data_IF_727924456384
#
_entry.id   IF_727924456384
#
_cell.length_a   1.000
_cell.length_b   1.000
_cell.length_c   1.000
_cell.angle_alpha   90.00
_cell.angle_beta   90.00
_cell.angle_gamma   90.00
#
_symmetry.space_group_name_H-M   'P 1'
#
loop_
_entity.id
_entity.type
_entity.pdbx_description
1 polymer ?
#
# COMPACT_ATOMS: atom_id res chain seq x y z
N UNK A 1 16.69 -4.92 -8.46
CA UNK A 1 16.03 -4.11 -7.88
C UNK A 1 16.60 -2.83 -7.44
N UNK A 2 15.83 -1.79 -7.63
CA UNK A 2 16.49 -0.17 -7.48
C UNK A 2 15.43 0.42 -6.26
N UNK A 3 16.62 1.07 -5.68
CA UNK A 3 15.88 2.17 -4.68
C UNK A 3 15.54 3.60 -5.28
N UNK A 4 14.93 3.99 -4.76
CA UNK A 4 14.80 5.76 -5.36
C UNK A 4 14.32 6.65 -4.09
N UNK A 5 14.82 7.72 -4.25
CA UNK A 5 14.27 8.87 -3.35
C UNK A 5 12.79 9.37 -3.44
N UNK A 6 11.93 9.46 -3.05
CA UNK A 6 10.63 10.34 -3.12
C UNK A 6 10.04 11.41 -2.29
N UNK A 7 9.40 12.01 -3.33
CA UNK A 7 8.48 12.91 -2.32
C UNK A 7 7.09 12.95 -2.36
N UNK A 8 6.31 12.17 -1.64
CA UNK A 8 4.79 11.84 -1.55
C UNK A 8 4.23 12.74 -1.39
N UNK A 9 2.97 13.07 -2.67
CA UNK A 9 2.15 13.50 -3.34
C UNK A 9 0.73 13.65 -2.49
N UNK A 10 0.36 12.03 -2.35
CA UNK A 10 -1.36 11.79 -2.37
C UNK A 10 -1.03 10.34 -1.50
N UNK A 11 -1.30 9.66 -0.99
CA UNK A 11 -2.06 8.95 -0.49
C UNK A 11 -3.50 8.35 -0.74
N UNK A 12 -3.76 7.43 -2.33
CA UNK A 12 -4.74 6.85 -2.94
C UNK A 12 -5.52 6.29 -1.87
N UNK A 13 -4.78 4.72 -1.93
CA UNK A 13 -5.59 3.83 -0.62
C UNK A 13 -4.20 3.47 0.50
N UNK A 14 -4.58 2.14 0.79
CA UNK A 14 -4.10 1.26 1.78
C UNK A 14 -2.70 0.76 1.13
N UNK A 15 -2.85 0.79 -0.02
CA UNK A 15 -1.74 0.05 -1.10
C UNK A 15 -1.38 0.69 -2.21
N UNK A 16 -1.61 2.28 -2.56
CA UNK A 16 -1.11 3.08 -3.49
C UNK A 16 -1.31 4.23 -2.93
N UNK A 17 0.10 5.02 -3.87
CA UNK A 17 0.44 5.75 -3.69
C UNK A 17 0.73 6.87 -4.53
N UNK A 18 0.41 8.44 -4.53
CA UNK A 18 1.37 9.22 -5.75
C UNK A 18 2.14 9.93 -5.39
N UNK A 19 3.80 9.72 -6.12
CA UNK A 19 4.80 10.25 -5.59
C UNK A 19 5.65 10.75 -6.73
N UNK A 20 6.24 11.91 -6.27
CA UNK A 20 7.25 12.19 -7.61
C UNK A 20 8.79 11.18 -7.08
N UNK A 21 9.38 10.59 -8.42
CA UNK A 21 11.07 9.78 -7.64
C UNK A 21 11.96 10.42 -8.67
N UNK A 22 12.81 10.98 -7.52
CA UNK A 22 13.91 11.33 -8.11
C UNK A 22 14.79 10.38 -8.87
N UNK A 23 15.35 10.86 -9.90
CA UNK A 23 15.78 9.46 -11.07
C UNK A 23 16.97 9.77 -10.81
N UNK A 24 18.01 10.88 -10.21
CA UNK A 24 18.70 11.66 -9.78
C UNK A 24 19.27 12.67 -11.01
N UNK A 25 20.80 13.40 -11.03
CA UNK A 25 21.02 14.38 -11.80
C UNK A 25 19.98 15.48 -11.82
N UNK A 26 19.39 15.84 -11.50
CA UNK A 26 18.40 16.40 -11.13
C UNK A 26 17.07 16.45 -11.69
N UNK A 27 16.63 15.43 -12.06
CA UNK A 27 15.56 14.64 -12.81
C UNK A 27 14.51 13.80 -12.24
N UNK A 28 13.46 14.60 -12.18
CA UNK A 28 12.33 14.07 -11.49
C UNK A 28 11.20 13.55 -12.51
N UNK A 29 10.61 12.04 -11.85
CA UNK A 29 9.49 11.54 -12.51
C UNK A 29 8.16 11.95 -11.75
N UNK A 30 7.26 13.14 -12.18
CA UNK A 30 6.14 13.27 -11.13
C UNK A 30 5.33 12.94 -11.55
N UNK A 31 4.05 12.89 -10.16
CA UNK A 31 3.19 12.34 -9.92
C UNK A 31 3.14 10.75 -10.55
N UNK A 32 3.75 9.70 -9.99
CA UNK A 32 3.85 8.69 -10.37
C UNK A 32 2.96 7.69 -9.54
N UNK A 33 1.92 7.01 -10.04
CA UNK A 33 1.09 6.16 -8.90
C UNK A 33 2.00 4.29 -8.98
N UNK A 34 2.11 4.49 -7.37
CA UNK A 34 2.93 3.36 -6.79
C UNK A 34 1.79 2.16 -6.84
N UNK A 35 1.86 1.11 -6.87
CA UNK A 35 0.93 0.11 -6.19
C UNK A 35 2.15 -0.20 -5.26
N UNK A 36 2.03 -0.84 -4.21
CA UNK A 36 2.73 -1.56 -3.33
C UNK A 36 2.26 -2.96 -3.65
N UNK A 37 3.35 -3.87 -4.11
CA UNK A 37 3.14 -5.05 -4.44
C UNK A 37 2.61 -5.92 -3.35
N UNK A 38 2.35 -7.16 -3.57
CA UNK A 38 2.30 -8.18 -2.59
C UNK A 38 1.22 -7.93 -1.17
N UNK A 39 0.54 -7.29 -1.31
CA UNK A 39 -1.01 -6.46 -0.26
C UNK A 39 -2.05 -6.32 -1.61
N UNK A 40 -3.14 -6.51 -0.56
CA UNK A 40 -4.32 -6.40 -0.51
C UNK A 40 -4.53 -5.22 0.49
N UNK A 41 -5.61 -3.94 0.25
CA UNK A 41 -6.09 -3.92 1.69
C UNK A 41 -7.71 -3.21 1.17
N UNK A 42 -8.28 -3.17 2.09
CA UNK A 42 -9.81 -2.53 1.99
C UNK A 42 -9.64 -1.35 0.97
N UNK A 43 -10.84 -0.95 0.58
CA UNK A 43 -10.83 0.19 -0.43
C UNK A 43 -11.37 1.30 0.10
N UNK A 44 -10.83 2.51 -0.04
CA UNK A 44 -11.32 3.83 1.14
C UNK A 44 -12.38 4.35 -0.17
N UNK A 45 -12.28 4.08 -0.75
CA UNK A 45 -13.60 5.02 -1.97
C UNK A 45 -14.64 3.82 -2.57
N UNK A 46 -15.31 3.43 -1.66
CA UNK A 46 -16.26 2.23 -1.59
C UNK A 46 -17.64 2.66 -1.64
N UNK A 47 -18.93 2.23 -1.74
CA UNK A 47 -20.33 2.16 -1.59
C UNK A 47 -20.05 1.67 -0.19
N UNK A 48 -19.62 0.54 -0.22
CA UNK A 48 -20.21 -0.21 1.09
C UNK A 48 -19.40 1.19 2.61
N UNK A 49 -20.14 0.82 3.39
CA UNK A 49 -19.67 1.56 4.53
C UNK A 49 -18.70 1.73 5.50
N UNK A 50 -18.93 -0.29 5.69
CA UNK A 50 -18.45 -0.91 6.33
C UNK A 50 -16.71 -0.85 6.19
N UNK A 51 -16.49 -1.43 4.77
CA UNK A 51 -15.22 -1.82 4.17
C UNK A 51 -14.38 -0.66 4.01
N UNK A 52 -15.13 1.09 4.03
CA UNK A 52 -14.44 2.38 3.37
C UNK A 52 -14.01 2.41 4.95
N UNK A 53 -14.60 2.10 6.25
CA UNK A 53 -13.99 2.50 6.82
C UNK A 53 -12.93 1.83 7.56
N UNK A 54 -12.42 0.58 7.41
CA UNK A 54 -11.61 -0.06 7.04
C UNK A 54 -10.20 0.36 6.23
N UNK A 55 -10.71 1.06 5.08
CA UNK A 55 -9.66 1.52 4.05
C UNK A 55 -9.46 2.73 4.13
N UNK A 56 -10.30 3.50 4.84
CA UNK A 56 -9.26 4.38 5.46
C UNK A 56 -8.68 4.73 6.69
N UNK A 57 -8.65 3.50 7.21
CA UNK A 57 -7.77 3.34 8.35
C UNK A 57 -6.56 2.50 7.89
N UNK A 58 -6.77 2.15 6.76
CA UNK A 58 -5.49 1.63 6.34
C UNK A 58 -4.75 2.84 5.64
N UNK A 59 -5.64 3.56 4.86
CA UNK A 59 -4.89 4.69 4.06
C UNK A 59 -4.28 5.45 5.18
N UNK A 60 -4.85 5.77 6.24
CA UNK A 60 -4.17 6.55 7.41
C UNK A 60 -2.81 6.15 8.01
N UNK A 61 -3.25 4.66 7.92
CA UNK A 61 -1.50 4.09 8.58
C UNK A 61 -0.42 3.98 8.20
N UNK A 62 -0.73 3.85 6.44
CA UNK A 62 0.23 3.80 5.33
C UNK A 62 0.86 5.69 5.11
N UNK A 63 0.06 6.51 5.49
CA UNK A 63 0.54 7.76 5.30
C UNK A 63 1.00 8.27 6.68
N UNK A 64 1.11 7.58 7.76
CA UNK A 64 1.89 8.07 8.90
C UNK A 64 3.06 7.16 8.69
N UNK A 65 3.05 5.76 8.30
CA UNK A 65 4.64 5.16 8.26
C UNK A 65 5.34 5.73 7.18
N UNK A 66 4.99 6.32 6.17
CA UNK A 66 5.39 6.54 4.59
C UNK A 66 6.28 8.19 5.04
N UNK A 67 5.52 9.15 5.71
CA UNK A 67 6.73 10.45 6.10
C UNK A 67 6.66 11.09 4.45
N UNK A 68 7.00 12.59 4.40
CA UNK A 68 7.04 13.18 3.23
C UNK A 68 8.11 12.78 2.20
N UNK A 69 8.90 11.52 2.42
CA UNK A 69 9.76 11.61 2.17
C UNK A 69 10.62 10.10 2.02
N UNK A 70 9.52 9.20 1.74
CA UNK A 70 9.67 7.65 1.50
C UNK A 70 10.69 7.13 0.43
N UNK A 71 11.75 6.35 0.59
CA UNK A 71 12.28 5.64 -0.02
C UNK A 71 11.24 4.50 -1.06
N UNK A 72 11.34 4.29 -2.21
CA UNK A 72 10.40 3.38 -3.13
C UNK A 72 11.52 2.29 -3.42
N UNK A 73 10.95 0.91 -3.46
CA UNK A 73 11.83 -0.12 -3.88
C UNK A 73 11.40 -0.78 -4.57
N UNK A 74 11.85 -0.70 -6.23
CA UNK A 74 10.90 -1.06 -7.11
C UNK A 74 11.21 -2.52 -7.75
N UNK A 75 10.60 -3.42 -8.66
CA UNK A 75 10.76 -4.66 -8.45
C UNK A 75 10.99 -4.58 -10.09
N UNK A 76 12.18 -5.59 -10.68
CA UNK A 76 13.17 -5.67 -11.66
C UNK A 76 11.94 -6.88 -12.21
N UNK A 77 11.62 -6.78 -13.80
CA UNK A 77 11.34 -7.37 -14.49
C UNK A 77 12.62 -8.62 -15.19
N UNK A 78 11.92 -9.47 -15.62
CA UNK A 78 13.33 -10.45 -16.41
C UNK A 78 14.07 -10.09 -16.96
N UNK A 79 13.63 -8.39 -18.15
CA UNK A 79 14.24 -7.82 -19.03
C UNK A 79 15.00 -7.04 -17.94
N UNK A 80 15.39 -6.92 -17.53
CA UNK A 80 16.18 -6.12 -16.19
C UNK A 80 15.56 -4.68 -15.81
N UNK A 81 14.22 -4.13 -16.52
CA UNK A 81 13.72 -3.26 -15.98
C UNK A 81 13.11 -2.84 -15.28
N UNK A 82 12.47 -1.82 -14.56
CA UNK A 82 10.89 -1.63 -13.21
C UNK A 82 9.92 -2.14 -14.35
N UNK A 83 9.20 -3.09 -13.00
CA UNK A 83 8.09 -3.56 -13.20
C UNK A 83 7.20 -2.25 -13.13
N UNK A 84 6.48 -2.06 -14.37
CA UNK A 84 4.53 -1.26 -14.32
C UNK A 84 3.61 -2.66 -14.19
N UNK A 85 2.90 -2.11 -13.48
CA UNK A 85 1.50 -3.21 -13.52
C UNK A 85 0.33 -2.72 -14.45
N UNK A 86 -0.78 -3.33 -14.94
CA UNK A 86 -2.04 -2.36 -15.34
C UNK A 86 -2.25 -1.15 -15.22
N UNK A 87 -2.63 -0.74 -16.45
CA UNK A 87 -2.37 1.32 -16.06
C UNK A 87 -1.65 2.11 -15.37
N UNK A 88 -0.36 1.54 -16.26
CA UNK A 88 1.09 2.22 -15.86
C UNK A 88 1.50 2.47 -14.50
N UNK A 89 1.29 1.51 -13.89
CA UNK A 89 1.70 1.75 -12.31
C UNK A 89 2.76 1.32 -11.94
N UNK A 90 3.77 2.04 -11.26
CA UNK A 90 5.05 1.16 -10.95
C UNK A 90 4.40 0.37 -9.42
N UNK A 91 5.17 -1.21 -10.02
CA UNK A 91 5.27 -1.82 -9.15
C UNK A 91 6.32 -1.95 -7.87
N UNK A 92 6.43 -1.59 -6.76
CA UNK A 92 7.50 -1.69 -5.78
C UNK A 92 6.98 -1.94 -4.27
N UNK A 93 7.85 -1.42 -3.20
CA UNK A 93 7.24 -1.45 -1.98
C UNK A 93 8.10 -0.13 -1.13
N UNK A 94 8.07 0.38 0.01
CA UNK A 94 8.81 1.30 0.30
C UNK A 94 9.05 0.82 1.70
N UNK A 95 10.58 1.26 1.68
CA UNK A 95 11.53 0.94 3.09
C UNK A 95 11.30 1.60 4.09
N UNK A 96 11.30 1.78 5.10
CA UNK A 96 10.82 2.39 6.16
C UNK A 96 11.65 2.04 7.40
N UNK A 97 12.58 2.50 8.29
CA UNK A 97 13.53 1.87 9.39
C UNK A 97 14.34 0.82 8.92
N UNK A 98 14.63 0.05 7.66
CA UNK A 98 15.02 -1.64 6.98
C UNK A 98 14.00 -2.14 6.85
N UNK A 99 12.28 -1.78 7.35
CA UNK A 99 11.14 -2.66 7.09
C UNK A 99 10.68 -2.37 5.98
N UNK A 100 9.73 -3.30 5.23
CA UNK A 100 9.53 -3.37 3.99
C UNK A 100 7.81 -2.93 4.44
N UNK A 101 7.53 -1.68 3.67
CA UNK A 101 5.86 -1.19 4.58
C UNK A 101 4.85 -2.41 3.94
N UNK A 102 4.72 -2.57 3.27
CA UNK A 102 3.69 -4.05 2.78
C UNK A 102 3.83 -5.18 4.04
N UNK A 103 5.20 -5.28 4.71
CA UNK A 103 5.04 -6.24 5.86
C UNK A 103 4.44 -5.70 7.07
N UNK A 104 5.32 -4.49 7.17
CA UNK A 104 3.82 -3.84 8.23
C UNK A 104 2.58 -3.80 8.10
N UNK A 105 1.97 -3.28 6.81
CA UNK A 105 1.00 -3.36 6.45
C UNK A 105 -0.48 -4.85 7.26
N UNK A 106 0.65 -5.55 6.41
CA UNK A 106 -0.14 -6.63 6.97
C UNK A 106 0.35 -7.35 8.47
N UNK A 107 1.42 -7.07 8.92
CA UNK A 107 1.09 -7.34 10.55
C UNK A 107 0.42 -6.62 11.64
N UNK A 108 -0.22 -5.32 11.47
CA UNK A 108 -0.54 -4.58 11.97
C UNK A 108 -2.32 -4.88 11.86
N UNK A 109 -2.77 -5.81 10.57
CA UNK A 109 -3.77 -5.91 9.97
C UNK A 109 -4.17 -4.95 9.52
N UNK A 110 -3.81 -4.00 8.56
CA UNK A 110 -4.80 -3.40 7.50
C UNK A 110 -4.57 -4.09 6.02
N UNK A 111 -3.73 -5.19 5.76
CA UNK A 111 -3.73 -5.42 4.53
C UNK A 111 -3.63 -7.09 4.79
N UNK A 112 -3.67 -7.83 3.64
CA UNK A 112 -3.68 -9.27 3.36
C UNK A 112 -2.71 -9.53 2.20
N UNK A 113 -1.81 -10.47 2.50
CA UNK A 113 -0.51 -10.77 1.71
C UNK A 113 -1.58 -11.46 0.62
N UNK A 114 -1.27 -11.05 -0.86
CA UNK A 114 -1.77 -11.20 -1.75
C UNK A 114 -1.03 -11.49 -3.35
N UNK A 115 -0.25 -12.54 -3.72
CA UNK A 115 0.49 -13.05 -4.66
C UNK A 115 -0.41 -13.62 -5.77
N UNK A 116 -1.65 -13.19 -6.20
CA UNK A 116 -2.25 -14.22 -6.97
C UNK A 116 -3.30 -14.74 -6.89
N UNK A 117 -3.65 -15.22 -5.30
CA UNK A 117 -4.04 -16.27 -4.61
C UNK A 117 -5.85 -15.86 -5.18
N UNK A 118 -6.67 -16.97 -4.71
CA UNK A 118 -8.00 -17.05 -4.61
C UNK A 118 -8.79 -15.42 -3.82
N UNK A 119 -9.49 -14.51 -4.29
CA UNK A 119 -10.28 -13.67 -4.21
C UNK A 119 -10.72 -13.94 -2.67
N UNK A 120 -11.45 -15.51 -2.64
CA UNK A 120 -11.94 -16.19 -1.49
C UNK A 120 -11.25 -16.02 -0.09
N UNK A 121 -10.02 -16.52 -0.36
CA UNK A 121 -9.05 -16.71 0.36
C UNK A 121 -8.50 -15.27 1.56
N UNK A 122 -8.86 -14.12 0.16
CA UNK A 122 -8.13 -12.97 0.77
C UNK A 122 -9.18 -12.42 1.52
N UNK A 123 -10.51 -11.94 0.80
CA UNK A 123 -11.83 -11.59 1.86
C UNK A 123 -11.75 -12.44 3.44
N UNK A 124 -11.66 -13.74 3.25
CA UNK A 124 -11.95 -14.43 4.44
C UNK A 124 -10.71 -13.72 5.46
N UNK A 125 -9.76 -13.17 4.69
CA UNK A 125 -8.49 -13.01 5.86
C UNK A 125 -9.07 -11.10 6.48
N UNK A 126 -9.12 -10.51 5.22
CA UNK A 126 -9.41 -9.46 5.55
C UNK A 126 -10.57 -9.38 6.86
N UNK A 127 -11.67 -10.46 6.85
CA UNK A 127 -13.22 -10.57 7.72
C UNK A 127 -12.38 -10.75 9.29
N UNK A 128 -11.26 -11.41 9.19
CA UNK A 128 -10.52 -11.56 10.61
C UNK A 128 -9.97 -10.71 10.72
N UNK A 129 -8.65 -9.75 9.99
CA UNK A 129 -8.41 -8.31 10.01
C UNK A 129 -9.21 -7.20 10.77
N UNK A 130 -10.76 -7.41 9.97
CA UNK A 130 -11.40 -6.88 11.04
C UNK A 130 -11.58 -6.50 12.57
N UNK A 131 -11.83 -7.64 12.51
CA UNK A 131 -12.13 -8.38 14.15
C UNK A 131 -10.96 -7.67 14.82
N UNK A 132 -10.12 -7.89 14.78
CA UNK A 132 -8.86 -7.71 15.29
C UNK A 132 -8.50 -5.79 15.30
N UNK A 133 -9.00 -5.35 14.29
CA UNK A 133 -8.51 -4.35 14.42
C UNK A 133 -9.80 -3.51 15.20
N UNK A 134 -11.11 -3.68 15.26
CA UNK A 134 -12.04 -3.53 16.32
C UNK A 134 -12.20 -3.73 17.62
N UNK A 135 -11.43 -5.34 17.82
CA UNK A 135 -10.90 -5.45 19.27
C UNK A 135 -9.57 -4.52 20.13
N UNK A 136 -8.62 -4.30 18.78
CA UNK A 136 -7.48 -3.26 19.19
C UNK A 136 -8.14 -1.49 19.46
N UNK A 137 -9.17 -1.22 19.21
CA UNK A 137 -9.74 0.19 19.45
C UNK A 137 -9.53 1.09 18.05
N UNK A 138 -8.74 0.52 16.68
CA UNK A 138 -8.13 0.93 15.84
C UNK A 138 -9.13 1.69 14.98
N UNK A 139 -10.71 0.59 14.66
CA UNK A 139 -11.89 0.91 13.84
C UNK A 139 -12.62 1.02 14.74
N UNK A 140 -13.66 2.09 14.97
CA UNK A 140 -14.69 1.67 16.04
C UNK A 140 -15.94 2.05 15.51
N UNK A 141 -16.62 1.08 15.78
CA UNK A 141 -18.38 0.38 15.64
C UNK A 141 -18.43 0.33 14.28
N UNK A 142 -17.55 -0.39 13.63
CA UNK A 142 -17.71 -0.92 12.55
C UNK A 142 -18.34 -2.56 11.95
N UNK A 143 -18.82 -3.01 13.18
CA UNK A 143 -19.05 -4.38 12.75
C UNK A 143 -19.95 -4.73 13.72
N UNK A 144 -21.35 -4.73 13.34
CA UNK A 144 -22.70 -5.39 13.72
C UNK A 144 -23.70 -6.02 12.94
#
# INVERSE_FOLDING_TARGET
MWTYRTKLKRVVDGDTVDVDIDLGFGIWQMNERVRIMGIDTPESRTRDKIEKKFGLAAKAKLKSLLGPNPVLQTTISKKGEDMKGKFGRVLGDFIIDGKQVSQVMCKEGHAVAYFGGAKEDVQKQHMKNRKKLVEAGVVKGAIE
#
